data_IF_364925784224
#
_entry.id   IF_364925784224
#
_cell.length_a   1.000
_cell.length_b   1.000
_cell.length_c   1.000
_cell.angle_alpha   90.00
_cell.angle_beta   90.00
_cell.angle_gamma   90.00
#
_symmetry.space_group_name_H-M   'P 1'
#
loop_
_entity.id
_entity.type
_entity.pdbx_description
1 polymer ?
#
# COMPACT_ATOMS: atom_id res chain seq x y z
N UNK A 1 7.39 0.44 33.95
CA UNK A 1 6.35 0.43 32.91
C UNK A 1 6.71 0.59 31.20
N UNK A 2 6.92 -0.17 30.78
CA UNK A 2 7.68 0.09 29.14
C UNK A 2 6.45 0.68 28.41
N UNK A 3 6.97 2.00 28.12
CA UNK A 3 6.03 3.01 27.81
C UNK A 3 5.81 2.68 25.77
N UNK A 4 6.45 1.97 25.74
CA UNK A 4 6.48 1.44 24.10
C UNK A 4 5.87 0.56 24.51
N UNK A 5 4.77 -0.35 24.91
CA UNK A 5 3.51 -1.32 24.32
C UNK A 5 1.64 -0.77 24.52
N UNK A 6 2.16 0.47 24.19
CA UNK A 6 0.48 0.76 24.44
C UNK A 6 0.00 1.77 22.86
N UNK A 7 -1.29 1.21 22.94
CA UNK A 7 -1.64 1.68 21.68
C UNK A 7 -1.67 3.43 21.55
N UNK A 8 -1.78 4.15 22.42
CA UNK A 8 -1.56 5.48 22.14
C UNK A 8 -0.21 5.79 22.27
N UNK A 9 0.31 5.43 22.93
CA UNK A 9 2.15 5.39 22.06
C UNK A 9 2.43 5.01 20.90
N UNK A 10 1.85 3.57 19.97
CA UNK A 10 2.00 3.38 18.65
C UNK A 10 0.98 4.30 17.85
N UNK A 11 0.03 5.11 18.26
CA UNK A 11 -0.18 6.26 17.21
C UNK A 11 0.33 7.28 17.65
N UNK A 12 0.89 7.96 18.72
CA UNK A 12 1.73 9.23 18.52
C UNK A 12 2.75 8.90 17.98
N UNK A 13 3.47 7.37 17.52
CA UNK A 13 5.04 7.44 17.14
C UNK A 13 4.45 7.34 15.34
N UNK A 14 3.70 6.64 15.12
CA UNK A 14 2.99 6.79 13.49
C UNK A 14 2.47 7.52 12.97
N UNK A 15 2.02 8.43 13.82
CA UNK A 15 1.61 10.09 13.62
C UNK A 15 3.08 11.00 13.22
N UNK A 16 3.83 10.84 14.09
CA UNK A 16 5.41 11.43 13.92
C UNK A 16 5.81 11.06 12.86
N UNK A 17 5.74 10.12 12.53
CA UNK A 17 6.65 8.78 11.30
C UNK A 17 5.84 9.89 10.23
N UNK A 18 4.30 9.99 10.11
CA UNK A 18 3.68 10.71 9.16
C UNK A 18 3.74 12.14 8.70
N UNK A 19 3.76 12.58 9.75
CA UNK A 19 4.39 14.44 10.10
C UNK A 19 5.84 14.30 9.46
N UNK A 20 6.26 13.53 9.46
CA UNK A 20 8.34 13.72 9.45
C UNK A 20 8.48 13.27 7.78
N UNK A 21 7.60 12.47 7.21
CA UNK A 21 7.23 12.02 5.42
C UNK A 21 6.48 13.02 4.52
N UNK A 22 5.36 13.42 5.62
CA UNK A 22 5.01 14.88 4.62
C UNK A 22 6.15 15.99 4.06
N UNK A 23 6.89 16.31 5.66
CA UNK A 23 7.79 17.40 5.18
C UNK A 23 8.63 17.20 4.18
N UNK A 24 9.17 16.02 4.14
CA UNK A 24 10.10 15.29 3.58
C UNK A 24 9.72 15.45 2.16
N UNK A 25 8.69 14.88 2.01
CA UNK A 25 8.00 14.81 0.26
C UNK A 25 7.40 16.54 0.11
N UNK A 26 7.31 17.22 0.74
CA UNK A 26 7.03 18.29 0.65
C UNK A 26 8.41 19.37 0.12
N UNK A 27 9.35 19.18 0.51
CA UNK A 27 10.50 19.68 0.26
C UNK A 27 11.33 19.04 -1.07
N UNK A 28 10.98 17.82 -1.05
CA UNK A 28 11.47 17.19 -2.31
C UNK A 28 10.71 15.74 -2.74
N UNK A 29 9.83 15.85 -3.64
CA UNK A 29 9.15 15.05 -4.44
C UNK A 29 10.25 14.19 -5.36
N UNK A 30 10.28 13.08 -4.53
CA UNK A 30 11.30 11.67 -4.85
C UNK A 30 10.32 10.36 -5.00
N UNK A 31 11.06 9.56 -5.84
CA UNK A 31 10.57 7.62 -5.30
C UNK A 31 10.60 7.39 -4.24
N UNK A 32 11.73 7.70 -3.63
CA UNK A 32 11.70 6.97 -1.92
C UNK A 32 10.77 8.23 -1.36
N UNK A 33 11.02 9.19 -0.82
CA UNK A 33 9.87 10.29 -0.39
C UNK A 33 8.38 9.95 -0.47
N UNK A 34 7.97 9.90 -1.47
CA UNK A 34 6.96 9.65 -1.89
C UNK A 34 6.05 8.25 -1.77
N UNK A 35 7.26 7.19 -2.04
CA UNK A 35 7.36 6.31 -0.75
C UNK A 35 7.10 5.46 0.10
N UNK A 36 8.03 6.39 0.78
CA UNK A 36 7.82 6.43 2.51
C UNK A 36 6.99 7.03 3.33
N UNK A 37 6.62 8.10 2.45
CA UNK A 37 5.01 8.63 3.05
C UNK A 37 3.65 7.76 2.69
N UNK A 38 3.72 6.94 1.56
CA UNK A 38 2.95 5.71 1.45
C UNK A 38 2.96 4.45 2.57
N UNK A 39 3.80 4.84 3.07
CA UNK A 39 3.87 3.28 3.85
C UNK A 39 3.25 3.88 5.07
N UNK A 40 4.38 5.35 5.77
CA UNK A 40 3.94 6.17 6.81
C UNK A 40 2.37 6.26 6.65
N UNK A 41 1.39 6.30 5.74
CA UNK A 41 -0.49 6.55 5.99
C UNK A 41 -0.50 4.98 6.12
N UNK A 42 -0.02 4.12 5.34
CA UNK A 42 -0.83 2.41 5.91
C UNK A 42 -0.25 2.05 7.23
N UNK A 43 0.49 2.73 7.77
CA UNK A 43 0.93 2.53 9.33
C UNK A 43 0.33 3.15 10.28
N UNK A 44 -0.16 4.78 9.50
CA UNK A 44 -0.81 5.13 10.27
C UNK A 44 -2.82 4.90 10.77
N UNK A 45 -2.94 4.66 9.12
CA UNK A 45 -4.56 3.68 9.02
C UNK A 45 -4.66 2.62 10.02
N UNK A 46 -2.98 1.85 9.70
CA UNK A 46 -3.84 0.41 10.54
C UNK A 46 -4.03 0.79 12.21
N UNK A 47 -2.98 1.70 12.88
CA UNK A 47 -3.02 2.02 14.13
C UNK A 47 -4.56 2.91 14.52
N UNK A 48 -4.82 3.46 13.39
CA UNK A 48 -6.25 4.33 13.79
C UNK A 48 -7.68 2.97 13.85
N UNK A 49 -7.25 2.29 12.54
CA UNK A 49 -8.22 1.25 12.47
C UNK A 49 -8.60 0.22 13.84
N UNK A 50 -7.22 -0.07 14.62
CA UNK A 50 -7.13 -0.96 15.82
C UNK A 50 -7.72 0.05 16.83
N UNK A 51 -7.74 1.28 16.57
CA UNK A 51 -8.44 2.25 17.98
C UNK A 51 -9.54 2.25 17.23
N UNK A 52 -10.17 2.71 16.68
CA UNK A 52 -11.58 2.76 16.14
C UNK A 52 -12.39 1.39 16.18
N UNK A 53 -11.92 0.34 16.01
CA UNK A 53 -12.35 -1.23 16.33
C UNK A 53 -12.48 -0.84 18.08
N UNK A 54 -11.87 -0.74 18.80
CA UNK A 54 -11.64 -0.73 20.10
C UNK A 54 -12.63 0.34 20.68
N UNK A 55 -12.88 1.56 20.31
CA UNK A 55 -13.59 2.62 20.15
C UNK A 55 -13.73 3.76 19.19
N UNK A 56 -15.05 3.59 18.13
CA UNK A 56 -15.47 4.11 17.47
C UNK A 56 -15.54 5.38 17.59
N UNK A 57 -14.38 6.29 16.82
CA UNK A 57 -15.66 7.55 17.10
C UNK A 57 -15.41 8.37 15.50
N UNK A 58 -16.42 9.58 15.33
CA UNK A 58 -16.41 10.40 14.40
C UNK A 58 -14.66 10.56 13.85
N UNK A 59 -13.92 10.96 14.97
CA UNK A 59 -12.87 12.05 14.75
C UNK A 59 -11.63 10.71 14.08
N UNK A 60 -12.13 9.28 14.56
CA UNK A 60 -10.87 8.06 14.07
C UNK A 60 -11.39 8.09 12.48
N UNK A 61 -12.54 7.67 12.65
CA UNK A 61 -13.02 7.71 10.49
C UNK A 61 -12.84 9.00 9.85
N UNK A 62 -13.12 9.83 10.73
CA UNK A 62 -12.54 11.22 9.71
C UNK A 62 -11.09 11.19 9.74
N UNK A 63 -10.24 11.12 10.32
CA UNK A 63 -8.67 10.48 10.13
C UNK A 63 -8.24 9.49 9.17
N UNK A 64 -8.79 8.53 9.43
CA UNK A 64 -8.67 7.21 8.83
C UNK A 64 -8.73 7.76 6.96
N UNK A 65 -10.30 9.06 6.75
CA UNK A 65 -10.39 9.30 5.88
C UNK A 65 -9.84 10.54 5.16
N UNK A 66 -8.88 11.21 5.82
CA UNK A 66 -8.00 12.16 5.24
C UNK A 66 -6.48 11.35 4.76
N UNK A 67 -6.12 10.09 5.86
CA UNK A 67 -4.75 9.28 5.61
C UNK A 67 -5.18 8.25 4.58
N UNK A 68 -6.49 7.81 3.87
CA UNK A 68 -6.95 6.90 2.53
C UNK A 68 -7.06 8.14 1.36
N UNK A 69 -7.37 9.26 1.69
CA UNK A 69 -7.00 10.65 0.47
C UNK A 69 -5.85 10.87 0.00
N UNK A 70 -4.99 10.98 1.04
CA UNK A 70 -3.40 11.24 0.49
C UNK A 70 -3.05 10.62 -0.06
N UNK A 71 -2.96 9.04 0.15
CA UNK A 71 -2.40 7.69 -0.39
C UNK A 71 -3.08 7.76 -1.85
N UNK A 72 -4.54 8.18 -1.59
CA UNK A 72 -5.32 7.54 -3.40
C UNK A 72 -4.74 9.20 -3.83
N UNK A 73 -4.24 10.16 -3.76
CA UNK A 73 -3.34 11.58 -4.35
C UNK A 73 -2.55 11.26 -4.88
N UNK A 74 -1.77 10.77 -4.13
CA UNK A 74 -0.14 9.77 -4.09
C UNK A 74 -0.15 9.26 -5.05
N UNK A 75 -1.38 8.07 -5.53
CA UNK A 75 -1.41 6.91 -6.38
C UNK A 75 -0.87 7.04 -7.59
N UNK A 76 -1.39 8.34 -8.45
CA UNK A 76 -1.18 7.82 -9.81
C UNK A 76 0.41 8.22 -10.07
N UNK A 77 1.31 9.71 -9.17
CA UNK A 77 2.69 9.36 -9.02
C UNK A 77 3.57 8.34 -8.79
N UNK A 78 3.25 7.54 -7.78
CA UNK A 78 3.64 6.66 -7.08
C UNK A 78 3.90 5.52 -8.52
N UNK A 79 2.33 5.06 -9.02
CA UNK A 79 2.67 4.10 -10.02
C UNK A 79 3.31 4.01 -11.41
N UNK A 80 3.19 5.66 -11.94
CA UNK A 80 4.65 5.78 -12.61
C UNK A 80 5.74 6.42 -12.33
N UNK A 81 5.85 6.20 -11.11
CA UNK A 81 7.15 6.24 -10.51
C UNK A 81 7.65 4.68 -10.75
N UNK A 82 6.92 3.72 -10.29
CA UNK A 82 7.39 2.13 -10.23
C UNK A 82 7.64 1.39 -11.78
N UNK A 83 6.84 1.87 -12.96
CA UNK A 83 6.64 1.86 -14.23
C UNK A 83 8.14 2.36 -15.00
N UNK A 84 8.54 3.73 -14.23
CA UNK A 84 9.55 4.14 -15.09
C UNK A 84 11.08 3.16 -14.36
N UNK A 85 10.67 2.95 -13.74
CA UNK A 85 11.77 1.62 -13.09
C UNK A 85 11.77 0.36 -13.43
N UNK A 86 10.17 0.15 -14.15
CA UNK A 86 10.25 -1.52 -14.63
C UNK A 86 11.08 -1.07 -16.06
N UNK A 87 10.48 0.05 -16.90
CA UNK A 87 11.25 0.41 -18.07
C UNK A 87 12.98 0.72 -17.79
N UNK A 88 13.40 0.99 -16.94
CA UNK A 88 15.06 0.73 -16.66
C UNK A 88 15.23 -0.27 -16.81
N UNK A 89 14.62 -1.65 -16.09
CA UNK A 89 14.92 -2.56 -16.19
C UNK A 89 14.89 -3.23 -17.40
N UNK A 90 13.98 -3.20 -17.88
CA UNK A 90 13.35 -3.78 -19.49
C UNK A 90 14.24 -3.52 -20.59
N UNK A 91 14.81 -2.10 -20.23
CA UNK A 91 16.13 -1.30 -21.25
C UNK A 91 17.56 -1.98 -20.98
N UNK A 92 17.49 -2.42 -20.33
CA UNK A 92 18.65 -3.02 -19.75
C UNK A 92 18.88 -4.58 -20.31
N UNK A 93 17.48 -5.41 -20.20
CA UNK A 93 17.53 -6.37 -21.00
C UNK A 93 16.91 -6.75 -22.39
N UNK A 94 16.18 -5.29 -22.59
CA UNK A 94 16.44 -5.57 -24.30
C UNK A 94 17.02 -4.23 -24.38
N UNK A 95 18.24 -4.09 -25.05
CA UNK A 95 18.91 -2.79 -26.17
C UNK A 95 17.96 -2.01 -26.94
N UNK A 96 17.56 -2.92 -27.77
CA UNK A 96 16.47 -1.97 -29.00
C UNK A 96 15.13 -1.18 -28.31
N UNK A 97 14.80 -0.92 -27.39
CA UNK A 97 14.07 -0.43 -26.61
C UNK A 97 14.41 1.18 -26.63
N UNK A 98 16.13 1.57 -26.77
CA UNK A 98 16.58 2.64 -26.51
C UNK A 98 15.79 3.62 -27.60
N UNK A 99 15.99 2.89 -28.89
CA UNK A 99 15.46 3.45 -29.83
C UNK A 99 13.90 3.67 -30.15
N UNK A 100 13.38 3.16 -29.14
CA UNK A 100 11.55 3.81 -29.53
C UNK A 100 11.47 5.11 -28.46
N UNK A 101 12.18 6.14 -28.75
CA UNK A 101 12.24 7.43 -27.68
C UNK A 101 10.76 8.16 -27.52
N UNK A 102 10.32 7.85 -28.77
CA UNK A 102 8.39 8.20 -28.05
C UNK A 102 7.97 7.83 -27.06
N UNK A 103 8.17 6.42 -26.94
CA UNK A 103 7.09 5.91 -25.47
C UNK A 103 8.20 6.71 -23.66
N UNK A 104 9.85 6.63 -23.75
CA UNK A 104 10.19 7.27 -23.27
C UNK A 104 9.63 8.70 -22.96
N UNK A 105 9.78 9.47 -23.91
CA UNK A 105 9.33 10.76 -23.80
C UNK A 105 7.60 10.76 -22.98
N UNK A 106 6.67 9.89 -23.68
CA UNK A 106 5.21 9.67 -23.54
C UNK A 106 5.35 9.60 -21.80
N UNK A 107 6.52 8.64 -21.34
CA UNK A 107 6.04 8.58 -19.80
C UNK A 107 6.93 9.70 -18.68
N UNK A 108 7.49 10.29 -19.01
CA UNK A 108 8.13 11.45 -19.20
C UNK A 108 7.32 12.43 -18.96
N UNK A 109 6.54 12.78 -20.09
CA UNK A 109 5.15 13.59 -19.93
C UNK A 109 4.47 13.63 -19.20
N UNK A 110 4.12 12.09 -19.04
CA UNK A 110 2.92 11.81 -17.93
C UNK A 110 3.46 12.07 -16.41
N UNK A 111 4.70 11.62 -16.56
CA UNK A 111 5.14 11.68 -15.00
C UNK A 111 5.45 12.91 -14.04
N UNK A 112 6.12 13.76 -15.14
CA UNK A 112 5.91 15.92 -15.00
C UNK A 112 4.30 15.78 -14.41
N UNK A 113 3.77 15.70 -15.27
CA UNK A 113 2.20 15.62 -14.92
C UNK A 113 1.48 15.26 -13.67
N UNK A 114 1.30 13.95 -13.28
CA UNK A 114 1.08 13.39 -11.77
C UNK A 114 2.41 13.98 -10.86
N UNK A 115 3.71 14.82 -11.21
CA UNK A 115 4.16 14.93 -9.80
C UNK A 115 3.97 16.30 -9.67
N UNK A 116 3.18 17.14 -10.51
CA UNK A 116 2.92 18.37 -10.60
C UNK A 116 1.25 18.65 -9.76
N UNK A 117 0.48 17.36 -9.92
CA UNK A 117 -0.80 16.97 -9.26
C UNK A 117 -0.69 16.50 -7.81
N UNK A 118 0.34 15.59 -7.72
CA UNK A 118 0.49 15.30 -6.40
C UNK A 118 1.53 16.48 -5.22
N UNK A 119 2.54 17.27 -5.94
CA UNK A 119 2.72 18.59 -5.27
C UNK A 119 1.50 19.70 -4.65
N UNK A 120 0.51 19.72 -5.38
CA UNK A 120 -0.74 20.29 -5.15
C UNK A 120 -1.67 19.56 -3.96
N UNK A 121 -1.39 18.24 -4.70
CA UNK A 121 -2.19 17.61 -3.20
C UNK A 121 -1.55 17.28 -1.37
N UNK A 122 -0.38 17.29 -1.71
CA UNK A 122 0.48 17.31 -0.79
C UNK A 122 0.61 19.17 0.26
N UNK A 123 0.33 19.95 -0.88
CA UNK A 123 0.17 21.57 -0.41
C UNK A 123 -1.04 21.43 0.75
N UNK A 124 -2.01 21.03 0.04
CA UNK A 124 -3.20 20.83 0.86
C UNK A 124 -3.22 19.99 2.27
N UNK A 125 -2.33 19.07 2.29
CA UNK A 125 -2.83 18.54 3.99
C UNK A 125 -2.37 19.41 4.83
N UNK A 126 -3.36 19.42 5.28
CA UNK A 126 -3.12 20.45 7.04
C UNK A 126 -2.55 19.36 8.28
N UNK A 127 -1.72 19.44 8.28
CA UNK A 127 -0.94 18.85 9.61
C UNK A 127 -1.22 19.00 10.85
N UNK A 128 -1.87 20.61 11.00
CA UNK A 128 -2.38 21.49 12.18
C UNK A 128 -3.23 20.60 12.72
N UNK A 129 -4.56 20.62 11.91
CA UNK A 129 -5.72 19.91 11.92
C UNK A 129 -6.15 18.87 12.01
N UNK A 130 -5.07 18.10 11.38
CA UNK A 130 -5.00 16.45 11.93
C UNK A 130 -4.11 16.32 13.11
N UNK A 131 -3.24 17.06 13.71
CA UNK A 131 -2.64 16.88 14.56
C UNK A 131 -3.28 17.42 15.66
N UNK A 132 -4.69 18.04 15.92
CA UNK A 132 -5.85 18.53 16.92
C UNK A 132 -6.68 17.57 16.79
N UNK A 133 -6.98 16.69 15.58
CA UNK A 133 -7.48 15.35 15.88
C UNK A 133 -7.39 14.11 16.36
N UNK A 134 -5.49 13.88 16.03
CA UNK A 134 -5.29 12.69 16.47
C UNK A 134 -4.62 13.44 18.22
N UNK A 135 -4.40 14.40 18.90
CA UNK A 135 -4.66 14.18 20.31
C UNK A 135 -5.91 13.72 20.85
N UNK A 136 -6.97 14.60 20.20
CA UNK A 136 -7.95 14.28 21.21
C UNK A 136 -8.30 12.37 20.64
N UNK A 137 -7.92 12.13 20.29
CA UNK A 137 -8.12 10.65 19.79
C UNK A 137 -7.25 9.93 20.62
N UNK A 138 -6.01 10.24 20.99
CA UNK A 138 -5.06 10.15 21.46
C UNK A 138 -5.40 9.75 23.03
N UNK A 139 -6.18 10.73 23.57
CA UNK A 139 -6.57 11.34 24.97
C UNK A 139 -7.56 10.25 25.63
N UNK A 140 -8.48 9.91 24.39
CA UNK A 140 -9.47 9.23 24.67
C UNK A 140 -8.94 7.58 24.83
N UNK A 141 -7.94 7.32 24.07
CA UNK A 141 -7.45 5.74 24.15
C UNK A 141 -6.85 5.64 25.16
N UNK A 142 -5.94 6.84 25.85
CA UNK A 142 -5.43 6.50 27.01
C UNK A 142 -6.44 6.58 27.89
N UNK A 143 -7.25 7.20 28.40
CA UNK A 143 -8.95 6.80 29.38
C UNK A 143 -9.08 4.92 29.44
N UNK A 144 -9.06 5.10 28.32
CA UNK A 144 -9.59 3.22 27.94
C UNK A 144 -8.65 2.20 28.03
N UNK A 145 -7.24 2.94 28.03
CA UNK A 145 -6.39 1.72 28.69
C UNK A 145 -5.81 1.76 30.09
N UNK A 146 -6.07 3.09 30.83
CA UNK A 146 -5.98 3.14 31.86
C UNK A 146 -7.76 2.12 32.81
N UNK A 147 -8.50 2.63 32.00
CA UNK A 147 -9.88 1.61 32.50
C UNK A 147 -10.43 -0.06 32.39
N UNK A 148 -9.36 -0.36 31.28
CA UNK A 148 -9.76 -1.69 31.00
C UNK A 148 -8.20 -2.32 31.74
N UNK A 149 -7.23 -1.83 31.07
CA UNK A 149 -6.12 -2.38 31.55
C UNK A 149 -5.37 -3.18 30.46
N UNK A 150 -4.49 -3.35 30.04
CA UNK A 150 -3.44 -3.96 29.47
C UNK A 150 -4.04 -5.33 28.68
N UNK A 151 -4.10 -6.53 29.63
CA UNK A 151 -4.82 -7.43 29.22
C UNK A 151 -6.04 -7.35 28.59
N UNK A 152 -6.74 -6.94 28.85
CA UNK A 152 -8.34 -6.87 28.36
C UNK A 152 -8.29 -5.87 26.86
N UNK A 153 -7.56 -5.15 26.78
CA UNK A 153 -6.84 -4.76 25.38
C UNK A 153 -6.40 -5.47 24.35
N UNK A 154 -5.22 -6.26 25.04
CA UNK A 154 -4.60 -7.17 24.31
C UNK A 154 -5.56 -8.01 23.73
N UNK A 155 -6.36 -8.78 24.18
CA UNK A 155 -7.58 -9.39 23.65
C UNK A 155 -8.55 -9.69 22.64
N UNK A 156 -9.03 -7.99 22.84
CA UNK A 156 -10.07 -7.84 22.24
C UNK A 156 -9.05 -7.31 20.65
N UNK A 157 -7.87 -6.65 20.65
CA UNK A 157 -6.90 -6.58 19.37
C UNK A 157 -6.99 -8.29 18.82
N UNK A 158 -6.64 -9.14 19.47
CA UNK A 158 -5.83 -10.18 19.08
C UNK A 158 -7.48 -10.67 17.90
N UNK A 159 -8.26 -10.61 18.53
CA UNK A 159 -10.00 -10.93 18.17
C UNK A 159 -10.30 -10.37 17.02
N UNK A 160 -10.15 -8.83 17.15
CA UNK A 160 -10.07 -8.01 15.58
C UNK A 160 -8.99 -8.40 14.55
N UNK A 161 -7.76 -8.75 14.58
CA UNK A 161 -6.90 -9.61 14.17
C UNK A 161 -7.15 -10.81 13.52
N UNK A 162 -7.53 -12.05 14.74
CA UNK A 162 -8.49 -12.73 14.09
C UNK A 162 -9.85 -13.02 12.89
N UNK A 163 -9.95 -12.29 13.20
CA UNK A 163 -11.73 -11.39 12.36
C UNK A 163 -10.83 -11.09 10.64
N UNK A 164 -9.63 -10.46 10.97
CA UNK A 164 -9.12 -9.91 9.95
C UNK A 164 -8.49 -11.37 9.42
N UNK A 165 -7.82 -12.23 10.04
CA UNK A 165 -7.45 -13.62 8.90
C UNK A 165 -8.36 -13.96 8.20
N UNK A 166 -9.77 -14.32 9.48
CA UNK A 166 -10.94 -15.35 8.25
C UNK A 166 -11.32 -14.46 7.56
N UNK A 167 -11.48 -13.34 6.94
CA UNK A 167 -12.00 -12.33 5.96
C UNK A 167 -11.21 -12.64 4.83
N UNK A 168 -9.61 -12.42 5.35
CA UNK A 168 -8.48 -12.99 4.09
C UNK A 168 -8.70 -14.41 3.87
N UNK A 169 -8.85 -15.74 4.63
CA UNK A 169 -9.20 -16.81 3.81
C UNK A 169 -10.14 -16.69 3.08
N UNK A 170 -11.49 -15.69 3.82
CA UNK A 170 -12.55 -16.28 2.61
C UNK A 170 -12.17 -15.45 1.78
N UNK A 171 -11.31 -14.47 1.35
CA UNK A 171 -11.49 -13.65 -0.18
C UNK A 171 -10.08 -14.60 -0.66
N UNK A 172 -9.06 -15.47 -0.41
CA UNK A 172 -8.40 -16.26 -0.90
C UNK A 172 -9.04 -18.09 -1.47
N UNK A 173 -9.78 -18.38 -0.51
CA UNK A 173 -10.59 -19.31 -1.04
C UNK A 173 -11.67 -19.29 -2.39
N UNK A 174 -12.06 -17.81 -2.16
CA UNK A 174 -12.76 -17.38 -3.61
C UNK A 174 -12.51 -17.05 -4.84
N UNK A 175 -11.01 -16.55 -4.47
CA UNK A 175 -9.97 -16.48 -5.60
C UNK A 175 -10.40 -17.37 -7.01
N UNK A 176 -10.86 -16.85 -7.80
CA UNK A 176 -10.48 -17.71 -8.93
C UNK A 176 -9.33 -17.86 -9.92
N UNK A 177 -8.70 -18.81 -10.62
CA UNK A 177 -7.92 -18.88 -11.33
C UNK A 177 -7.56 -18.06 -12.62
N UNK A 178 -6.48 -17.22 -12.58
CA UNK A 178 -6.45 -15.77 -13.87
C UNK A 178 -7.08 -14.48 -14.02
N UNK A 179 -7.36 -14.27 -12.46
CA UNK A 179 -8.01 -13.17 -12.40
C UNK A 179 -7.09 -11.94 -11.85
N UNK A 180 -6.10 -11.04 -12.60
CA UNK A 180 -5.25 -9.92 -12.11
C UNK A 180 -6.10 -9.23 -10.82
N UNK A 181 -7.68 -8.54 -10.91
CA UNK A 181 -8.56 -8.07 -10.32
C UNK A 181 -8.31 -8.66 -8.91
N UNK A 182 -8.94 -10.13 -9.21
CA UNK A 182 -8.86 -10.38 -7.27
C UNK A 182 -7.29 -10.93 -6.46
N UNK A 183 -6.60 -11.09 -7.24
CA UNK A 183 -4.79 -11.14 -7.10
C UNK A 183 -5.16 -9.50 -6.17
N UNK A 184 -5.67 -8.46 -7.20
CA UNK A 184 -5.82 -7.11 -6.49
C UNK A 184 -6.29 -6.73 -5.28
N UNK A 185 -7.31 -7.67 -5.01
CA UNK A 185 -8.16 -7.90 -3.13
C UNK A 185 -7.52 -8.39 -2.62
N UNK A 186 -6.86 -9.81 -2.97
CA UNK A 186 -6.14 -10.51 -2.52
C UNK A 186 -4.71 -9.78 -1.78
N UNK A 187 -3.92 -8.62 -2.70
CA UNK A 187 -2.90 -8.10 -1.95
C UNK A 187 -3.76 -6.54 -0.81
N UNK A 188 -4.61 -6.13 -1.20
CA UNK A 188 -5.50 -5.48 -0.39
C UNK A 188 -5.41 -5.65 1.11
N UNK A 189 -6.33 -7.11 0.68
CA UNK A 189 -6.59 -7.28 2.24
C UNK A 189 -4.91 -7.91 2.86
N UNK A 190 -4.49 -8.39 2.52
CA UNK A 190 -2.99 -8.92 2.96
C UNK A 190 -2.10 -7.83 3.23
N UNK A 191 -2.13 -6.53 2.54
CA UNK A 191 -1.22 -5.22 3.15
C UNK A 191 -1.95 -4.70 4.47
N UNK A 192 -3.56 -4.59 4.65
CA UNK A 192 -4.24 -4.41 6.26
C UNK A 192 -3.94 -5.54 7.37
N UNK A 193 -3.85 -6.82 6.41
CA UNK A 193 -3.37 -7.83 7.92
C UNK A 193 -2.48 -7.70 8.10
N UNK A 194 -1.38 -7.70 7.38
CA UNK A 194 0.16 -7.52 7.53
C UNK A 194 0.53 -6.08 8.50
N UNK A 195 -0.19 -4.85 8.02
CA UNK A 195 0.02 -3.82 8.83
C UNK A 195 -0.47 -3.88 10.35
N UNK A 196 -2.00 -4.41 10.23
CA UNK A 196 -2.69 -4.50 11.92
C UNK A 196 -1.85 -5.09 12.70
N UNK A 197 -1.06 -6.66 12.10
CA UNK A 197 -0.18 -7.55 12.54
C UNK A 197 1.03 -7.07 13.44
N UNK A 198 2.06 -6.15 12.54
CA UNK A 198 2.98 -5.43 12.98
C UNK A 198 2.48 -4.35 14.29
N UNK A 199 1.54 -3.86 14.15
CA UNK A 199 1.24 -3.46 15.73
C UNK A 199 1.06 -4.38 16.70
N UNK A 200 0.28 -5.16 16.90
CA UNK A 200 0.08 -6.48 18.06
C UNK A 200 1.35 -6.73 18.06
N UNK A 201 2.35 -7.32 17.09
CA UNK A 201 3.60 -8.14 17.37
C UNK A 201 4.50 -6.68 18.66
N UNK A 202 4.05 -5.78 17.86
CA UNK A 202 4.55 -4.64 18.66
C UNK A 202 4.59 -4.58 20.41
N UNK A 203 3.24 -5.27 20.62
CA UNK A 203 2.27 -4.81 21.77
C UNK A 203 2.58 -5.53 22.63
N UNK A 204 2.62 -6.82 21.89
CA UNK A 204 2.04 -8.55 22.62
C UNK A 204 3.42 -9.28 22.96
N UNK A 205 4.40 -9.26 21.80
CA UNK A 205 4.81 -10.73 22.01
C UNK A 205 4.56 -11.81 21.64
N UNK A 206 3.06 -12.09 21.47
CA UNK A 206 2.42 -13.30 22.21
C UNK A 206 1.53 -13.83 20.95
N UNK A 207 2.07 -13.35 19.50
CA UNK A 207 1.66 -13.85 18.45
C UNK A 207 2.77 -13.36 17.24
N UNK A 208 3.20 -14.71 16.77
CA UNK A 208 3.85 -14.84 15.78
C UNK A 208 3.17 -14.81 14.11
N UNK A 209 2.49 -13.63 14.07
CA UNK A 209 1.55 -13.45 12.89
C UNK A 209 3.07 -13.42 11.79
N UNK A 210 2.54 -14.72 10.90
CA UNK A 210 3.59 -14.76 9.32
C UNK A 210 3.40 -13.59 8.78
N UNK A 211 4.42 -12.68 9.56
CA UNK A 211 4.67 -11.29 8.38
C UNK A 211 5.14 -11.93 7.15
N UNK A 212 6.09 -12.74 7.23
CA UNK A 212 6.81 -13.11 6.09
C UNK A 212 6.28 -13.74 5.40
N UNK A 213 4.94 -14.64 5.04
CA UNK A 213 4.12 -14.89 4.18
C UNK A 213 3.59 -13.76 3.40
N UNK A 214 2.97 -12.99 4.33
CA UNK A 214 1.92 -11.81 4.00
C UNK A 214 3.24 -11.05 3.09
N UNK A 215 4.00 -10.46 3.61
CA UNK A 215 4.99 -9.88 2.66
C UNK A 215 5.27 -10.79 1.01
N UNK A 216 5.46 -12.19 1.34
CA UNK A 216 5.48 -13.01 -0.24
C UNK A 216 4.50 -12.55 -1.04
N UNK A 217 3.14 -13.21 -0.27
CA UNK A 217 2.22 -12.76 -0.99
C UNK A 217 1.61 -11.46 -1.77
N UNK A 218 2.06 -10.00 -0.74
CA UNK A 218 2.33 -8.96 -1.26
C UNK A 218 3.49 -8.14 -2.27
N UNK A 219 4.24 -9.29 -2.42
CA UNK A 219 5.36 -8.98 -3.40
C UNK A 219 5.15 -9.69 -4.68
N UNK A 220 4.59 -10.78 -4.38
CA UNK A 220 4.17 -11.57 -5.81
C UNK A 220 2.59 -10.61 -6.56
N UNK A 221 1.48 -10.46 -6.09
CA UNK A 221 0.59 -9.34 -6.23
C UNK A 221 1.32 -8.13 -6.73
N UNK A 222 1.94 -7.58 -6.19
CA UNK A 222 2.47 -6.62 -6.18
C UNK A 222 3.53 -6.27 -8.05
N UNK A 223 4.05 -7.20 -8.63
CA UNK A 223 4.56 -7.47 -9.24
C UNK A 223 3.20 -7.63 -10.38
N UNK A 224 2.31 -8.61 -10.50
CA UNK A 224 1.16 -8.40 -11.41
C UNK A 224 0.38 -7.49 -11.54
N UNK A 225 0.24 -6.65 -10.22
CA UNK A 225 -0.33 -5.05 -9.91
C UNK A 225 0.94 -4.28 -11.43
N UNK A 226 2.03 -3.96 -10.86
CA UNK A 226 2.75 -3.56 -11.92
C UNK A 226 3.07 -3.37 -13.28
N UNK A 227 2.62 -4.79 -13.86
CA UNK A 227 2.44 -5.29 -14.92
C UNK A 227 1.13 -4.82 -15.35
N UNK A 228 -0.05 -4.56 -15.00
CA UNK A 228 -1.69 -3.97 -15.33
C UNK A 228 -1.15 -2.89 -15.34
N UNK A 229 -0.36 -2.13 -14.54
CA UNK A 229 -0.15 -0.74 -14.93
C UNK A 229 0.91 -0.75 -16.00
N UNK A 230 1.63 -1.40 -16.30
CA UNK A 230 2.38 -0.96 -17.60
C UNK A 230 1.70 -1.26 -18.77
N UNK A 231 1.12 -2.26 -18.88
CA UNK A 231 -0.07 -2.37 -19.86
C UNK A 231 -0.83 -1.25 -20.09
N UNK A 232 -1.61 -0.97 -19.53
CA UNK A 232 -2.26 0.13 -19.43
C UNK A 232 -1.55 1.21 -19.97
N UNK A 233 -0.32 2.12 -19.71
CA UNK A 233 0.35 3.09 -20.12
C UNK A 233 0.94 2.31 -22.11
N UNK A 234 1.19 1.06 -21.94
CA UNK A 234 1.71 0.60 -23.48
C UNK A 234 -0.06 0.84 -24.28
N UNK A 235 -0.87 0.41 -23.53
CA UNK A 235 -2.27 0.56 -24.70
C UNK A 235 -2.85 1.93 -24.83
N UNK A 236 -2.25 2.89 -23.90
CA UNK A 236 -2.74 4.11 -24.01
C UNK A 236 -1.44 4.92 -24.98
N UNK A 237 -0.62 4.34 -24.94
CA UNK A 237 0.55 4.92 -25.81
C UNK A 237 0.35 4.39 -27.02
N UNK A 238 -0.31 2.96 -27.46
CA UNK A 238 -0.27 2.42 -28.48
C UNK A 238 -1.91 2.81 -29.25
N UNK A 239 -2.50 3.06 -28.97
CA UNK A 239 -4.29 3.76 -28.94
C UNK A 239 -3.75 5.15 -29.77
N UNK A 240 -2.96 6.52 -29.01
CA UNK A 240 -2.61 7.73 -29.15
C UNK A 240 -1.49 7.36 -30.36
N UNK A 241 -0.46 6.35 -30.79
CA UNK A 241 0.28 6.39 -31.69
C UNK A 241 0.28 5.17 -32.29
N UNK A 242 -0.18 5.14 -33.76
CA UNK A 242 -0.43 4.06 -34.74
C UNK A 242 0.58 2.48 -34.38
N UNK A 243 0.18 1.35 -34.00
CA UNK A 243 0.71 0.47 -33.72
C UNK A 243 2.26 -0.09 -34.29
N UNK A 244 1.43 0.19 -36.15
CA UNK A 244 2.34 -0.13 -36.78
C UNK A 244 3.70 0.46 -36.80
N UNK A 245 4.02 1.46 -36.14
CA UNK A 245 4.86 2.08 -36.36
C UNK A 245 5.96 1.99 -35.24
N UNK A 246 5.68 1.40 -34.30
CA UNK A 246 6.24 0.75 -32.82
C UNK A 246 6.43 -0.88 -32.79
N UNK A 247 6.86 -1.34 -33.11
CA UNK A 247 6.96 -2.47 -33.31
C UNK A 247 7.73 -3.30 -32.20
N UNK A 248 8.79 -2.60 -31.74
CA UNK A 248 8.89 -3.33 -30.43
C UNK A 248 8.17 -2.97 -28.94
N UNK A 249 7.60 -1.82 -28.86
CA UNK A 249 6.51 -1.81 -28.05
C UNK A 249 5.31 -2.68 -28.23
N UNK A 250 4.37 -3.33 -28.74
CA UNK A 250 4.16 -4.46 -29.59
C UNK A 250 4.56 -5.48 -28.56
N UNK A 251 6.28 -5.80 -28.82
CA UNK A 251 7.13 -6.88 -28.37
C UNK A 251 7.34 -7.03 -26.96
N UNK A 252 7.46 -5.52 -26.29
CA UNK A 252 7.59 -5.29 -24.70
C UNK A 252 5.84 -6.08 -24.40
N UNK A 253 4.98 -5.40 -24.79
CA UNK A 253 3.77 -6.03 -24.30
C UNK A 253 3.29 -7.08 -24.62
N UNK A 254 3.26 -7.51 -25.56
CA UNK A 254 3.32 -9.62 -25.30
C UNK A 254 4.25 -9.65 -24.38
N UNK A 255 5.18 -9.59 -23.72
CA UNK A 255 6.66 -10.21 -23.28
C UNK A 255 5.84 -9.93 -21.76
N UNK A 256 4.90 -8.80 -21.34
CA UNK A 256 4.50 -8.26 -19.93
C UNK A 256 3.47 -8.92 -19.62
N UNK A 257 2.63 -9.28 -20.93
CA UNK A 257 1.43 -10.08 -20.47
C UNK A 257 1.71 -11.24 -20.22
N UNK A 258 2.83 -12.06 -21.26
CA UNK A 258 2.93 -13.41 -20.77
C UNK A 258 3.77 -13.90 -19.13
N UNK A 259 4.45 -12.68 -19.07
CA UNK A 259 5.24 -12.39 -17.21
C UNK A 259 4.16 -12.81 -16.55
N UNK A 260 2.89 -11.94 -16.32
CA UNK A 260 1.91 -11.27 -15.72
C UNK A 260 1.37 -12.66 -15.47
N UNK A 261 0.32 -13.51 -16.90
CA UNK A 261 0.14 -14.75 -16.48
C UNK A 261 0.59 -15.45 -16.36
N UNK A 262 2.06 -15.85 -16.34
CA UNK A 262 2.64 -16.85 -15.64
C UNK A 262 2.94 -16.78 -14.05
N UNK A 263 3.12 -14.99 -13.75
CA UNK A 263 2.88 -14.40 -12.19
C UNK A 263 1.50 -15.04 -11.59
N UNK A 264 0.54 -14.95 -12.40
CA UNK A 264 -0.96 -15.01 -11.87
C UNK A 264 -0.96 -16.55 -11.21
N UNK A 265 -0.81 -17.81 -12.69
CA UNK A 265 -0.82 -18.89 -12.52
C UNK A 265 -0.52 -19.48 -11.32
N UNK A 266 1.29 -18.98 -11.09
CA UNK A 266 1.90 -19.46 -9.88
C UNK A 266 1.36 -19.03 -8.63
N UNK A 267 0.70 -17.64 -8.92
CA UNK A 267 0.46 -17.24 -7.33
C UNK A 267 -1.07 -18.06 -6.88
N UNK A 268 -1.89 -18.20 -7.58
CA UNK A 268 -2.55 -19.07 -7.30
C UNK A 268 -2.73 -20.54 -6.92
N UNK A 269 -1.63 -20.83 -7.37
CA UNK A 269 -1.38 -22.25 -7.00
C UNK A 269 -0.76 -22.32 -5.19
N UNK A 270 0.31 -21.31 -5.19
CA UNK A 270 1.11 -20.70 -4.09
C UNK A 270 -0.09 -20.53 -2.76
N UNK A 271 -1.05 -19.50 -3.24
CA UNK A 271 -2.00 -18.84 -2.17
C UNK A 271 -3.06 -19.53 -2.06
N UNK A 272 -3.32 -21.27 -2.79
CA UNK A 272 -4.18 -22.13 -1.91
C UNK A 272 -3.62 -22.85 -1.29
N UNK A 273 -2.02 -23.00 -1.04
CA UNK A 273 -1.29 -23.92 -0.61
C UNK A 273 -1.18 -23.29 0.92
N UNK A 274 -1.33 -22.47 1.00
CA UNK A 274 -1.36 -21.27 2.20
C UNK A 274 -2.61 -21.79 2.98
N UNK A 275 -2.61 -23.04 4.02
CA UNK A 275 -3.68 -22.98 5.02
C UNK A 275 -3.10 -21.87 5.91
N UNK A 276 -3.63 -20.84 6.64
CA UNK A 276 -3.24 -20.07 7.51
C UNK A 276 -3.68 -20.39 8.45
N UNK A 277 -3.19 -20.79 9.49
CA UNK A 277 -4.25 -21.73 10.85
C UNK A 277 -3.51 -20.34 11.52
N UNK A 278 -4.47 -20.80 12.70
CA UNK A 278 -5.06 -19.48 13.69
C UNK A 278 -3.60 -19.69 15.36
#
# INVERSE_FOLDING_TARGET
MLKDQTLSHSLINSWQKYKKQVHLSRDKISNRHIHDLRISTRKLEAILNLVNALHPTKRSRYLISLIKKVRKDLGPLRDIQVEAEMLKKHNNETPNLKNDSAFIRFIAKQKRRKKKEANRHLKDISLKNEKLSVDKVVKKIEQIELQKGQKKIQSLLVQEIKSSMLKFNQVLTKMSAGSANEVHQVRIIAKKLRYRSYFLNATNGLGHFDLVGLKGIQNIAGQIQNDSILLNSLDQFLAEKSPDKHPNILKLRKRVVLHQTKLINKSFKEFRTLKWQN
#
